data_IF_836112641517
#
_entry.id   IF_836112641517
#
_cell.length_a   1.000
_cell.length_b   1.000
_cell.length_c   1.000
_cell.angle_alpha   90.00
_cell.angle_beta   90.00
_cell.angle_gamma   90.00
#
_symmetry.space_group_name_H-M   'P 1'
#
loop_
_entity.id
_entity.type
_entity.pdbx_description
1 polymer ?
#
# COMPACT_ATOMS: atom_id res chain seq x y z
N UNK A 1 -11.00 -6.21 -21.61
CA UNK A 1 -10.70 -4.63 -21.08
C UNK A 1 -12.19 -3.96 -20.42
N UNK A 2 -13.71 -3.75 -21.08
CA UNK A 2 -14.39 -3.19 -20.65
C UNK A 2 -15.01 -4.49 -19.17
N UNK A 3 -15.43 -5.70 -19.65
CA UNK A 3 -15.58 -6.75 -18.34
C UNK A 3 -14.41 -6.71 -17.18
N UNK A 4 -13.39 -6.48 -17.58
CA UNK A 4 -12.18 -6.31 -16.28
C UNK A 4 -12.61 -5.61 -15.80
N UNK A 5 -12.73 -4.34 -15.87
CA UNK A 5 -13.36 -3.31 -15.12
C UNK A 5 -14.36 -3.31 -14.63
N UNK A 6 -15.38 -3.56 -14.86
CA UNK A 6 -16.61 -3.92 -14.37
C UNK A 6 -16.69 -5.06 -13.29
N UNK A 7 -15.84 -5.84 -13.89
CA UNK A 7 -15.43 -6.35 -12.04
C UNK A 7 -14.53 -5.83 -11.51
N UNK A 8 -13.40 -5.04 -11.51
CA UNK A 8 -12.65 -4.80 -10.55
C UNK A 8 -13.79 -3.58 -9.93
N UNK A 9 -14.73 -2.39 -10.51
CA UNK A 9 -15.58 -2.30 -9.99
C UNK A 9 -16.56 -2.43 -8.75
N UNK A 10 -17.23 -3.49 -9.19
CA UNK A 10 -17.82 -4.37 -8.26
C UNK A 10 -16.81 -5.04 -7.29
N UNK A 11 -15.97 -5.50 -7.21
CA UNK A 11 -14.99 -5.81 -6.19
C UNK A 11 -14.81 -4.71 -5.63
N UNK A 12 -15.02 -3.42 -5.51
CA UNK A 12 -14.23 -2.15 -5.01
C UNK A 12 -15.34 -2.10 -4.43
N UNK A 13 -16.84 -2.30 -4.79
CA UNK A 13 -18.32 -1.42 -4.51
C UNK A 13 -18.09 -2.43 -2.74
N UNK A 14 -18.24 -4.04 -3.07
CA UNK A 14 -18.62 -4.74 -2.37
C UNK A 14 -17.40 -4.63 -1.17
N UNK A 15 -15.84 -4.54 -1.17
CA UNK A 15 -14.87 -4.19 0.00
C UNK A 15 -15.66 -2.59 0.53
N UNK A 16 -15.82 -1.94 -0.05
CA UNK A 16 -16.29 -0.27 0.72
C UNK A 16 -17.42 -0.59 1.16
N UNK A 17 -18.69 -1.36 1.10
CA UNK A 17 -19.79 -1.84 1.47
C UNK A 17 -19.52 -2.48 2.47
N UNK A 18 -18.31 -3.71 2.82
CA UNK A 18 -17.96 -4.33 4.14
C UNK A 18 -17.62 -3.29 4.94
N UNK A 19 -16.61 -2.63 4.92
CA UNK A 19 -16.02 -1.77 5.80
C UNK A 19 -17.65 -0.52 6.40
N UNK A 20 -17.63 -0.28 5.22
CA UNK A 20 -19.34 0.95 6.08
C UNK A 20 -20.07 0.17 7.06
N UNK A 21 -20.31 -1.59 6.73
CA UNK A 21 -21.13 -2.39 7.30
C UNK A 21 -19.92 -2.54 9.10
N UNK A 22 -18.74 -1.95 9.10
CA UNK A 22 -17.84 -2.67 10.58
C UNK A 22 -17.78 -3.71 10.16
N UNK A 23 -17.50 -4.79 8.61
CA UNK A 23 -16.96 -6.08 8.73
C UNK A 23 -15.66 -6.20 7.93
N UNK A 24 -15.41 -7.19 8.61
CA UNK A 24 -13.87 -7.78 7.94
C UNK A 24 -14.11 -8.18 6.68
N UNK A 25 -12.97 -7.56 5.85
CA UNK A 25 -13.03 -7.23 4.13
C UNK A 25 -11.87 -8.56 4.01
N UNK A 26 -11.88 -9.60 3.99
CA UNK A 26 -11.81 -11.24 4.22
C UNK A 26 -11.35 -11.35 2.28
N UNK A 27 -10.12 -11.55 2.07
CA UNK A 27 -10.09 -11.56 0.34
C UNK A 27 -11.24 -13.09 -0.06
N UNK A 28 -10.73 -14.33 0.74
CA UNK A 28 -11.07 -15.51 0.78
C UNK A 28 -13.10 -15.65 0.65
N UNK A 29 -13.36 -14.73 1.44
CA UNK A 29 -14.96 -14.68 1.76
C UNK A 29 -15.22 -13.54 0.81
N UNK A 30 -14.77 -12.78 0.66
CA UNK A 30 -15.39 -11.68 -0.64
C UNK A 30 -15.30 -12.26 -2.15
N UNK A 31 -14.71 -13.38 -2.48
CA UNK A 31 -14.69 -13.89 -3.42
C UNK A 31 -15.99 -15.25 -3.50
N UNK A 32 -15.80 -16.02 -2.20
CA UNK A 32 -17.03 -16.78 -2.20
C UNK A 32 -18.08 -15.98 -2.23
N UNK A 33 -18.32 -14.80 -1.80
CA UNK A 33 -19.53 -14.02 -2.31
C UNK A 33 -19.87 -13.49 -3.80
N UNK A 34 -18.90 -13.58 -4.11
CA UNK A 34 -19.42 -13.50 -5.74
C UNK A 34 -19.58 -14.58 -6.40
N UNK A 35 -18.66 -16.14 -6.14
CA UNK A 35 -18.96 -17.07 -6.58
C UNK A 35 -20.84 -17.77 -6.16
N UNK A 36 -21.34 -16.94 -4.82
CA UNK A 36 -22.71 -17.30 -4.44
C UNK A 36 -23.43 -16.09 -5.28
N UNK A 37 -22.74 -15.04 -5.81
CA UNK A 37 -23.80 -13.97 -6.27
C UNK A 37 -23.76 -14.67 -7.85
N UNK A 38 -22.97 -14.99 -8.23
CA UNK A 38 -22.71 -15.38 -9.89
C UNK A 38 -22.26 -16.91 -9.90
N UNK A 39 -23.47 -17.92 -9.69
CA UNK A 39 -22.98 -19.45 -9.95
C UNK A 39 -22.77 -19.55 -11.16
N UNK A 40 -21.66 -20.77 -11.22
CA UNK A 40 -21.18 -20.99 -12.38
C UNK A 40 -22.11 -22.14 -12.55
N UNK A 41 -22.63 -22.14 -13.94
CA UNK A 41 -23.76 -23.59 -14.24
C UNK A 41 -23.24 -24.20 -15.46
N UNK A 42 -22.09 -25.15 -15.33
CA UNK A 42 -21.55 -25.89 -16.58
C UNK A 42 -21.23 -27.28 -15.58
N UNK A 43 -21.00 -28.49 -16.61
CA UNK A 43 -20.72 -29.70 -16.56
C UNK A 43 -18.91 -29.60 -15.75
N UNK A 44 -18.19 -28.96 -15.53
CA UNK A 44 -17.10 -28.42 -15.26
C UNK A 44 -16.79 -27.00 -14.85
N UNK A 45 -17.85 -26.78 -13.91
CA UNK A 45 -18.24 -25.45 -12.74
C UNK A 45 -17.43 -25.72 -11.81
N UNK A 46 -16.63 -26.65 -11.01
CA UNK A 46 -15.82 -26.93 -9.97
C UNK A 46 -14.32 -26.87 -10.35
N UNK A 47 -14.39 -27.13 -11.72
CA UNK A 47 -12.80 -27.04 -12.26
C UNK A 47 -12.75 -25.28 -12.31
N UNK A 48 -13.73 -24.70 -12.91
CA UNK A 48 -13.15 -23.69 -13.47
C UNK A 48 -13.30 -22.69 -11.86
N UNK A 49 -14.14 -22.73 -11.03
CA UNK A 49 -14.41 -22.34 -9.62
C UNK A 49 -12.85 -22.59 -8.74
N UNK A 50 -11.98 -23.32 -8.83
CA UNK A 50 -11.32 -24.01 -8.30
C UNK A 50 -9.70 -22.47 -9.18
N UNK A 51 -9.71 -22.88 -10.49
CA UNK A 51 -8.48 -22.11 -10.97
C UNK A 51 -9.05 -20.38 -10.87
N UNK A 52 -10.33 -19.97 -10.94
CA UNK A 52 -10.92 -18.76 -10.94
C UNK A 52 -10.61 -17.91 -9.08
N UNK A 53 -11.09 -18.84 -8.17
CA UNK A 53 -10.83 -18.60 -7.20
C UNK A 53 -9.25 -17.97 -6.39
N UNK A 54 -8.49 -18.89 -7.02
CA UNK A 54 -7.27 -18.46 -6.77
C UNK A 54 -6.84 -17.53 -7.34
N UNK A 55 -7.29 -17.02 -8.64
CA UNK A 55 -6.54 -15.61 -9.35
C UNK A 55 -7.62 -14.48 -8.85
N UNK A 56 -8.51 -14.86 -8.38
CA UNK A 56 -9.69 -13.77 -7.74
C UNK A 56 -9.49 -13.20 -6.51
N UNK A 57 -9.25 -14.26 -5.57
CA UNK A 57 -8.26 -14.03 -3.83
C UNK A 57 -7.16 -13.02 -4.24
N UNK A 58 -5.68 -13.15 -5.19
CA UNK A 58 -5.16 -12.56 -5.87
C UNK A 58 -5.23 -11.07 -6.17
N UNK A 59 -6.42 -10.73 -6.88
CA UNK A 59 -7.06 -9.43 -7.83
C UNK A 59 -7.47 -9.03 -6.26
N UNK A 60 -8.47 -9.49 -5.43
CA UNK A 60 -8.66 -8.67 -3.68
C UNK A 60 -7.79 -8.68 -2.77
N UNK A 61 -6.74 -9.55 -2.59
CA UNK A 61 -5.56 -8.97 -2.37
C UNK A 61 -4.94 -7.91 -2.35
N UNK A 62 -4.42 -7.27 -3.73
CA UNK A 62 -3.91 -6.41 -4.73
C UNK A 62 -4.72 -5.36 -4.26
N UNK A 63 -6.16 -5.16 -4.36
CA UNK A 63 -6.92 -4.04 -4.26
C UNK A 63 -7.34 -3.91 -2.24
N UNK A 64 -6.66 -4.46 -1.43
CA UNK A 64 -7.09 -4.57 0.04
C UNK A 64 -5.75 -3.94 0.14
N UNK A 65 -4.49 -4.03 -0.62
CA UNK A 65 -3.35 -3.83 -0.11
C UNK A 65 -3.46 -1.71 -0.93
N UNK A 66 -4.17 -2.04 -1.67
CA UNK A 66 -3.69 -0.46 -2.00
C UNK A 66 -4.96 0.23 -1.39
N UNK A 67 -6.15 0.30 -1.25
CA UNK A 67 -7.08 0.72 -0.31
C UNK A 67 -6.55 1.13 1.81
N UNK A 68 -5.26 0.01 1.95
CA UNK A 68 -4.37 -0.04 3.37
C UNK A 68 -3.10 0.21 3.03
N UNK A 69 -2.92 1.09 1.85
CA UNK A 69 -1.19 1.27 1.78
C UNK A 69 -1.82 2.81 1.31
N UNK A 70 -2.84 3.57 1.26
CA UNK A 70 -3.16 4.62 0.81
C UNK A 70 -2.49 5.97 1.48
N UNK A 71 -1.14 6.83 1.54
CA UNK A 71 -0.29 7.47 2.16
C UNK A 71 -1.48 9.31 1.70
N UNK A 72 -2.21 8.88 0.63
CA UNK A 72 -3.50 10.06 0.78
C UNK A 72 -4.10 10.33 2.24
N UNK A 73 -4.49 11.77 2.32
CA UNK A 73 -5.12 12.02 3.42
C UNK A 73 -6.44 11.14 3.59
N UNK A 74 -6.15 10.19 4.77
CA UNK A 74 -7.56 9.60 4.74
C UNK A 74 -8.97 10.54 4.69
N UNK A 75 -10.02 10.40 3.56
CA UNK A 75 -11.32 11.30 3.24
C UNK A 75 -11.75 11.68 4.90
N UNK A 76 -12.07 12.64 4.79
CA UNK A 76 -12.82 13.02 6.02
C UNK A 76 -13.80 12.02 6.37
N UNK A 77 -14.27 11.25 5.55
CA UNK A 77 -15.00 10.10 5.72
C UNK A 77 -14.19 8.62 6.21
N UNK A 78 -12.93 8.25 5.67
CA UNK A 78 -11.94 7.44 6.95
C UNK A 78 -11.31 7.44 8.01
N UNK A 79 -11.15 8.52 8.07
CA UNK A 79 -10.52 9.23 10.13
C UNK A 79 -12.15 8.63 10.99
N UNK A 80 -11.54 8.39 11.96
CA UNK A 80 -12.13 7.54 12.92
C UNK A 80 -12.56 9.09 13.84
N UNK A 81 -14.33 9.21 13.92
CA UNK A 81 -14.18 10.74 14.93
C UNK A 81 -13.67 10.65 16.10
N UNK A 82 -13.00 11.94 16.11
CA UNK A 82 -12.29 12.61 16.80
C UNK A 82 -10.78 12.66 16.55
N UNK A 83 -10.64 11.83 15.98
CA UNK A 83 -8.85 11.62 15.24
C UNK A 83 -8.76 12.68 13.98
N UNK A 84 -6.93 12.55 13.92
CA UNK A 84 -6.90 13.36 12.84
C UNK A 84 -5.90 12.07 11.98
N UNK A 85 -5.67 11.07 11.89
CA UNK A 85 -4.83 10.21 11.41
C UNK A 85 -4.98 8.31 11.49
N UNK A 86 -5.92 8.20 12.44
CA UNK A 86 -6.16 7.10 13.02
C UNK A 86 -7.66 6.78 11.61
N UNK A 87 -7.41 5.61 11.03
CA UNK A 87 -8.04 5.64 10.06
C UNK A 87 -9.27 4.23 10.27
N UNK A 88 -10.23 3.83 9.37
CA UNK A 88 -11.79 3.09 10.37
C UNK A 88 -11.15 1.61 9.97
N UNK A 89 -10.12 1.18 9.35
CA UNK A 89 -9.70 -0.31 9.08
C UNK A 89 -7.80 -0.11 8.65
N UNK A 90 -7.43 -1.06 9.53
CA UNK A 90 -6.30 -1.39 9.08
C UNK A 90 -5.54 -3.01 8.53
N UNK A 91 -4.79 -2.72 8.08
CA UNK A 91 -4.37 -4.11 7.22
C UNK A 91 -3.78 -5.51 8.37
N UNK A 92 -4.31 -6.27 8.05
CA UNK A 92 -3.95 -7.31 9.48
C UNK A 92 -4.11 -8.75 8.66
N UNK A 93 -2.93 -9.48 9.08
CA UNK A 93 -2.75 -10.84 8.78
C UNK A 93 -3.62 -11.82 9.69
N UNK A 94 -4.99 -12.49 9.56
CA UNK A 94 -6.06 -13.07 9.61
C UNK A 94 -6.01 -14.67 8.87
N UNK A 95 -5.72 -15.48 9.66
CA UNK A 95 -5.81 -16.71 8.88
C UNK A 95 -5.45 -17.12 7.76
N UNK A 96 -3.80 -16.64 7.97
CA UNK A 96 -2.54 -16.63 6.66
C UNK A 96 -3.16 -15.50 5.77
N UNK A 97 -3.89 -14.90 5.51
CA UNK A 97 -4.29 -13.77 4.13
C UNK A 97 -4.34 -12.57 5.06
N UNK A 98 -4.14 -11.55 4.25
CA UNK A 98 -4.48 -10.25 4.25
C UNK A 98 -5.42 -9.36 4.18
N UNK A 99 -6.31 -9.37 5.30
CA UNK A 99 -7.78 -8.75 5.28
C UNK A 99 -7.27 -7.27 5.81
N UNK A 100 -8.62 -6.41 5.30
CA UNK A 100 -8.99 -5.03 6.18
C UNK A 100 -9.64 -5.27 7.18
N UNK A 101 -8.91 -5.21 8.50
CA UNK A 101 -9.83 -5.05 9.69
C UNK A 101 -9.97 -3.81 10.45
N UNK A 102 -11.80 -3.55 10.59
CA UNK A 102 -12.29 -2.66 11.31
C UNK A 102 -11.64 -2.16 12.67
N UNK A 103 -11.09 -0.89 13.04
CA UNK A 103 -10.90 -0.27 14.10
C UNK A 103 -10.99 -0.94 15.27
N UNK A 104 -12.20 -0.82 15.73
CA UNK A 104 -13.14 -1.68 16.55
C UNK A 104 -13.23 -2.95 16.62
N UNK A 105 -12.75 -3.92 15.50
CA UNK A 105 -12.48 -4.88 15.53
C UNK A 105 -11.13 -5.77 15.25
N UNK A 106 -10.49 -4.70 15.15
CA UNK A 106 -8.51 -5.27 15.83
C UNK A 106 -7.68 -5.42 16.89
N UNK A 107 -7.73 -5.90 17.24
CA UNK A 107 -7.29 -6.50 18.81
C UNK A 107 -6.18 -6.04 19.07
N UNK A 108 -5.60 -5.72 20.57
CA UNK A 108 -4.53 -5.20 20.82
C UNK A 108 -3.09 -5.05 20.66
N UNK A 109 -2.94 -6.04 19.95
CA UNK A 109 -1.72 -6.85 19.40
C UNK A 109 -1.80 -6.86 17.78
N UNK A 110 -2.59 -6.38 17.37
CA UNK A 110 -2.98 -6.61 15.97
C UNK A 110 -2.51 -4.72 15.49
N UNK A 111 -2.81 -4.10 16.49
CA UNK A 111 -2.73 -2.71 16.54
C UNK A 111 -0.88 -2.54 17.03
N UNK A 112 -1.00 -3.16 17.90
CA UNK A 112 0.63 -2.99 18.00
C UNK A 112 1.81 -3.03 17.57
N UNK A 113 1.50 -4.02 16.46
CA UNK A 113 2.23 -4.24 15.50
C UNK A 113 2.04 -3.73 14.25
N UNK A 114 1.21 -2.84 14.68
CA UNK A 114 1.01 -1.58 13.61
C UNK A 114 1.59 -0.57 13.65
N UNK A 115 1.52 -0.19 14.83
CA UNK A 115 2.29 0.75 15.74
C UNK A 115 4.19 0.81 15.70
N UNK A 116 4.48 -0.83 15.47
CA UNK A 116 5.65 -0.99 15.11
C UNK A 116 6.41 -0.78 13.88
N UNK A 117 5.22 -1.23 13.07
CA UNK A 117 5.54 -1.39 11.58
C UNK A 117 5.79 0.67 11.30
N UNK A 118 4.80 1.03 11.58
CA UNK A 118 4.87 2.54 11.67
C UNK A 118 6.35 3.24 12.31
N UNK A 119 6.50 2.89 13.07
CA UNK A 119 7.76 3.55 14.02
C UNK A 119 8.91 2.52 12.77
N UNK A 120 8.94 1.64 12.70
CA UNK A 120 9.86 1.27 11.58
C UNK A 120 10.12 1.87 10.20
N UNK A 121 8.90 2.05 9.46
CA UNK A 121 9.26 3.33 8.22
C UNK A 121 9.73 4.35 8.69
N UNK A 122 9.14 5.29 9.80
CA UNK A 122 9.39 6.25 9.86
C UNK A 122 11.28 6.75 10.57
N UNK A 123 11.57 5.44 10.86
CA UNK A 123 13.41 5.31 11.01
C UNK A 123 13.73 4.92 9.69
N UNK A 124 13.36 4.60 9.06
CA UNK A 124 13.68 4.16 7.27
C UNK A 124 13.77 5.54 6.37
N UNK A 125 12.70 5.85 7.07
CA UNK A 125 12.70 7.35 6.39
C UNK A 125 13.65 8.41 6.54
N UNK A 126 13.86 8.27 8.06
CA UNK A 126 14.82 9.53 8.40
C UNK A 126 16.67 8.60 8.07
N UNK A 127 16.52 7.42 8.01
CA UNK A 127 17.94 6.82 7.71
C UNK A 127 18.43 7.70 6.29
N UNK A 128 16.99 7.12 5.15
CA UNK A 128 17.37 7.56 4.44
C UNK A 128 17.67 9.36 3.61
N UNK A 129 16.72 10.12 4.49
CA UNK A 129 16.86 11.65 4.31
C UNK A 129 18.44 11.93 4.60
N UNK A 130 19.08 10.95 5.97
CA UNK A 130 20.60 11.30 6.33
C UNK A 130 21.62 10.85 5.22
N UNK A 131 21.20 9.84 4.30
CA UNK A 131 22.28 9.25 2.86
C UNK A 131 22.03 10.58 2.27
N UNK A 132 20.75 10.79 1.79
CA UNK A 132 20.58 11.97 1.02
C UNK A 132 21.74 13.16 1.33
N UNK A 133 21.63 13.77 2.34
CA UNK A 133 22.53 14.78 3.29
C UNK A 133 24.20 14.50 2.69
N UNK A 134 24.07 13.26 3.07
CA UNK A 134 25.78 13.10 2.55
C UNK A 134 25.97 12.99 1.47
N UNK A 135 24.90 12.48 0.46
CA UNK A 135 25.16 12.47 -1.35
C UNK A 135 25.13 13.63 -1.73
N UNK A 136 24.68 14.63 -0.82
CA UNK A 136 24.62 16.42 -1.71
C UNK A 136 25.54 17.16 -1.31
N UNK A 137 26.09 16.56 0.09
CA UNK A 137 27.45 17.13 0.54
C UNK A 137 28.38 16.82 -0.21
N UNK A 138 28.98 15.23 -0.85
CA UNK A 138 29.88 14.83 -1.49
C UNK A 138 29.61 15.48 -2.42
N UNK A 139 28.15 15.98 -3.37
CA UNK A 139 28.25 16.67 -4.92
C UNK A 139 28.92 17.98 -4.44
N UNK A 140 28.26 18.49 -3.42
CA UNK A 140 29.28 20.25 -3.56
C UNK A 140 30.51 19.85 -3.12
N UNK A 141 30.89 19.18 -2.12
CA UNK A 141 32.58 19.01 -2.47
C UNK A 141 33.28 18.93 -3.45
N UNK A 142 32.92 17.63 -4.56
CA UNK A 142 33.18 17.58 -6.06
C UNK A 142 33.19 18.92 -7.24
N UNK A 143 32.12 19.56 -6.69
CA UNK A 143 32.30 20.84 -7.52
C UNK A 143 33.05 21.64 -7.24
N UNK A 144 33.11 22.34 -6.20
CA UNK A 144 34.13 22.75 -5.07
C UNK A 144 35.43 22.22 -6.10
N UNK A 145 35.84 21.32 -5.50
CA UNK A 145 37.36 20.81 -5.70
C UNK A 145 37.27 20.82 -7.64
N UNK A 146 36.03 20.63 -8.28
CA UNK A 146 36.37 21.13 -10.29
C UNK A 146 36.77 22.26 -10.29
N UNK A 147 35.94 23.34 -9.73
CA UNK A 147 35.96 24.75 -9.72
C UNK A 147 37.41 24.96 -9.00
N UNK A 148 38.04 24.70 -8.35
CA UNK A 148 39.45 25.34 -7.87
C UNK A 148 40.51 24.78 -8.86
N UNK A 149 40.23 23.54 -9.58
CA UNK A 149 41.13 22.82 -10.92
C UNK A 149 41.01 23.50 -11.77
N UNK A 150 39.49 24.17 -12.42
CA UNK A 150 39.51 25.18 -13.39
C UNK A 150 40.54 26.20 -13.37
N UNK A 151 40.43 26.66 -12.30
CA UNK A 151 40.82 28.03 -12.05
C UNK A 151 42.12 27.94 -11.83
N UNK A 152 42.48 27.01 -11.46
CA UNK A 152 44.55 27.01 -11.34
C UNK A 152 44.51 26.42 -12.82
N UNK A 153 44.42 25.61 -13.67
CA UNK A 153 44.67 25.13 -14.94
C UNK A 153 44.12 27.13 -15.84
N UNK A 154 43.68 27.69 -15.55
CA UNK A 154 43.45 28.88 -16.31
C UNK A 154 44.54 29.78 -15.68
N UNK A 155 44.89 29.58 -14.73
CA UNK A 155 46.05 30.71 -14.19
C UNK A 155 47.41 29.88 -14.99
N UNK A 156 47.31 28.49 -15.50
CA UNK A 156 49.17 28.74 -16.00
C UNK A 156 49.61 29.08 -17.62
N UNK A 157 48.17 29.27 -18.01
CA UNK A 157 47.89 29.50 -19.74
C UNK A 157 49.05 31.21 -19.99
N UNK A 158 48.98 32.09 -19.84
CA UNK A 158 49.47 32.92 -19.88
C UNK A 158 50.82 33.00 -19.65
N UNK A 159 51.61 32.87 -20.33
CA UNK A 159 53.51 33.12 -20.99
C UNK A 159 53.15 34.82 -21.75
N UNK A 160 54.22 35.76 -21.22
CA UNK A 160 54.41 36.96 -21.90
C UNK A 160 54.97 36.65 -23.18
#
# INVERSE_FOLDING_TARGET
MAKDAALLSELHKLIGQRMDAGQIAQPSQIVEEIFKNKPLTSPHADFYRAFAKKELVKVVTRMLKRIGMSDDPASPQMVFPGHTRLVKSYPVIRNGERALVPISLCTPRELSDHILLLRKQAKGCENHAAELEEYVASKISLEEAQALKEHSEAAEVEPA
#
